data_IF_083485527413
#
_entry.id   IF_083485527413
#
_cell.length_a   1.000
_cell.length_b   1.000
_cell.length_c   1.000
_cell.angle_alpha   90.00
_cell.angle_beta   90.00
_cell.angle_gamma   90.00
#
_symmetry.space_group_name_H-M   'P 1'
#
loop_
_entity.id
_entity.type
_entity.pdbx_description
1 polymer ?
#
# COMPACT_ATOMS: atom_id res chain seq x y z
N UNK A 1 0.25 -7.77 -31.20
CA UNK A 1 0.01 -7.51 -29.48
C UNK A 1 -0.32 -8.84 -28.84
N UNK A 2 0.50 -9.45 -27.77
CA UNK A 2 0.22 -10.48 -26.99
C UNK A 2 -0.81 -9.62 -25.72
N UNK A 3 -2.27 -10.30 -25.66
CA UNK A 3 -2.90 -10.06 -24.42
C UNK A 3 -2.05 -10.28 -22.84
N UNK A 4 -1.65 -9.96 -21.87
CA UNK A 4 -1.30 -10.35 -20.74
C UNK A 4 -2.49 -10.40 -19.84
N UNK A 5 -2.92 -11.83 -19.73
CA UNK A 5 -4.38 -11.92 -19.15
C UNK A 5 -3.89 -11.61 -17.35
N UNK A 6 -4.92 -11.88 -16.67
CA UNK A 6 -4.85 -11.20 -15.09
C UNK A 6 -4.49 -12.70 -14.41
N UNK A 7 -3.37 -12.26 -13.74
CA UNK A 7 -3.17 -13.68 -13.12
C UNK A 7 -3.49 -13.77 -11.57
N UNK A 8 -3.80 -12.63 -11.04
CA UNK A 8 -4.63 -12.80 -9.49
C UNK A 8 -4.80 -11.51 -9.36
N UNK A 9 -6.39 -11.09 -8.71
CA UNK A 9 -6.98 -10.15 -8.12
C UNK A 9 -6.81 -10.37 -6.65
N UNK A 10 -6.28 -9.38 -6.01
CA UNK A 10 -6.11 -9.71 -4.61
C UNK A 10 -6.64 -8.15 -3.77
N UNK A 11 -7.55 -8.20 -3.17
CA UNK A 11 -8.29 -6.64 -2.07
C UNK A 11 -6.80 -6.51 -1.25
N UNK A 12 -6.50 -4.94 -1.39
CA UNK A 12 -5.70 -4.26 -0.52
C UNK A 12 -6.25 -4.47 1.16
N UNK A 13 -5.39 -4.46 2.16
CA UNK A 13 -6.39 -4.58 3.47
C UNK A 13 -5.88 -3.81 4.56
N UNK A 14 -6.66 -2.91 5.11
CA UNK A 14 -6.40 -1.69 6.00
C UNK A 14 -5.26 -1.79 6.69
N UNK A 15 -4.70 -1.12 7.34
CA UNK A 15 -3.17 -0.95 7.80
C UNK A 15 -3.44 0.83 8.63
N UNK A 16 -2.50 0.84 9.80
CA UNK A 16 -2.16 2.13 10.21
C UNK A 16 -0.41 2.31 10.12
N UNK A 17 -0.39 3.92 9.73
CA UNK A 17 1.30 3.86 9.85
C UNK A 17 1.50 5.07 10.22
N UNK A 18 2.45 5.29 10.22
CA UNK A 18 3.40 7.06 10.43
C UNK A 18 2.66 7.61 11.69
N UNK A 19 2.21 8.80 11.75
CA UNK A 19 0.97 9.17 12.78
C UNK A 19 -0.15 8.80 12.92
N UNK A 20 -0.55 8.00 12.69
CA UNK A 20 -2.10 7.44 12.93
C UNK A 20 -2.57 7.26 11.21
N UNK A 21 -1.94 7.33 10.08
CA UNK A 21 -2.69 7.41 9.13
C UNK A 21 -2.94 6.10 9.01
N UNK A 22 -4.22 5.96 8.19
CA UNK A 22 -5.31 4.65 7.67
C UNK A 22 -5.00 4.48 6.46
N UNK A 23 -4.48 3.53 5.69
CA UNK A 23 -4.27 3.07 4.66
C UNK A 23 -4.60 1.97 3.98
N UNK A 24 -4.77 1.35 2.83
CA UNK A 24 -5.10 0.01 2.34
C UNK A 24 -3.40 -0.48 1.90
N UNK A 25 -3.01 -1.60 1.96
CA UNK A 25 -1.46 -2.30 2.19
C UNK A 25 -2.28 -3.38 0.80
N UNK A 26 -1.90 -2.87 -0.37
CA UNK A 26 -2.50 -4.07 -1.89
C UNK A 26 -0.99 -5.29 -1.56
N UNK A 27 0.36 -4.76 -1.17
CA UNK A 27 1.30 -5.55 -1.33
C UNK A 27 2.37 -4.83 -0.44
N UNK A 28 3.15 -5.66 0.79
CA UNK A 28 4.48 -5.80 1.04
C UNK A 28 4.52 -6.19 2.30
N UNK A 29 5.73 -6.61 2.59
CA UNK A 29 6.14 -7.56 3.47
C UNK A 29 5.86 -9.10 2.69
N UNK A 30 6.31 -10.31 3.37
CA UNK A 30 6.45 -11.79 2.81
C UNK A 30 6.53 -12.04 1.22
N UNK A 31 5.64 -12.43 0.47
CA UNK A 31 5.96 -13.00 -0.89
C UNK A 31 6.18 -11.79 -1.53
N UNK A 32 7.51 -11.16 -1.72
CA UNK A 32 8.10 -10.37 -2.49
C UNK A 32 8.49 -10.80 -3.71
N UNK A 33 8.74 -12.02 -3.95
CA UNK A 33 8.85 -12.54 -5.37
C UNK A 33 7.86 -12.17 -6.38
N UNK A 34 6.64 -12.50 -6.20
CA UNK A 34 5.93 -11.83 -6.69
C UNK A 34 5.64 -10.46 -7.42
N UNK A 35 6.33 -9.70 -6.58
CA UNK A 35 6.14 -8.18 -6.93
C UNK A 35 7.54 -7.45 -7.26
N UNK A 36 8.82 -7.94 -6.97
CA UNK A 36 10.06 -7.87 -7.87
C UNK A 36 10.32 -6.90 -9.06
N UNK A 37 10.41 -5.55 -8.78
CA UNK A 37 11.62 -5.07 -8.50
C UNK A 37 10.24 -4.43 -6.89
N UNK A 38 8.96 -4.15 -7.14
CA UNK A 38 8.20 -3.65 -5.93
C UNK A 38 8.12 -3.96 -4.47
N UNK A 39 8.71 -3.19 -3.72
CA UNK A 39 8.61 -3.96 -2.29
C UNK A 39 7.31 -3.65 -1.44
N UNK A 40 6.79 -2.35 -1.48
CA UNK A 40 5.80 -1.67 -1.39
C UNK A 40 4.39 -1.44 -1.88
N UNK A 41 3.16 -1.79 -1.93
CA UNK A 41 2.09 -0.50 -2.73
C UNK A 41 1.10 -0.26 -1.41
N UNK A 42 0.97 0.87 -0.67
CA UNK A 42 -0.11 1.35 0.09
C UNK A 42 -0.68 2.72 -0.68
N UNK A 43 -1.96 2.49 -0.13
CA UNK A 43 -3.24 3.52 -0.79
C UNK A 43 -3.81 4.42 0.24
N UNK A 44 -3.29 6.05 0.54
CA UNK A 44 -3.29 6.33 1.91
C UNK A 44 -4.83 7.21 1.43
N UNK A 45 -5.05 7.41 0.79
CA UNK A 45 -6.28 8.46 -0.17
C UNK A 45 -7.73 8.03 1.26
N UNK A 46 -8.37 9.11 1.62
CA UNK A 46 -9.10 8.95 2.57
C UNK A 46 -10.13 10.13 2.06
N UNK A 47 -11.46 9.66 2.69
CA UNK A 47 -12.55 11.51 2.53
C UNK A 47 -12.25 11.81 4.21
N UNK A 48 -11.76 11.43 4.69
CA UNK A 48 -11.51 11.83 5.84
C UNK A 48 -10.16 12.56 6.45
N UNK A 49 -9.95 13.94 6.41
CA UNK A 49 -8.97 14.62 6.52
C UNK A 49 -8.03 14.35 7.62
N UNK A 50 -8.96 13.42 8.95
CA UNK A 50 -8.40 13.28 10.64
C UNK A 50 -7.69 11.98 10.23
N UNK A 51 -7.82 11.07 9.01
CA UNK A 51 -7.39 9.77 8.91
C UNK A 51 -5.70 9.83 8.28
N UNK A 52 -5.58 11.41 7.55
CA UNK A 52 -4.33 11.24 6.82
C UNK A 52 -3.51 12.33 7.07
N UNK A 53 -3.86 13.19 7.72
CA UNK A 53 -3.13 14.72 8.20
C UNK A 53 -2.09 14.88 8.98
N UNK A 54 -2.83 14.20 9.52
CA UNK A 54 -0.97 13.13 10.97
C UNK A 54 0.31 13.09 9.90
N UNK A 55 -0.05 12.78 8.61
CA UNK A 55 1.19 12.23 8.35
C UNK A 55 1.78 11.47 8.33
N UNK A 56 3.10 11.31 7.53
CA UNK A 56 4.17 10.48 8.16
C UNK A 56 5.46 11.44 8.59
N UNK A 57 5.44 11.68 9.78
CA UNK A 57 6.85 12.27 10.56
C UNK A 57 8.32 11.97 9.95
N UNK A 58 8.93 12.66 9.92
CA UNK A 58 10.66 12.51 9.75
C UNK A 58 10.92 11.25 10.28
N UNK A 59 11.46 9.77 9.43
CA UNK A 59 11.78 8.57 9.30
C UNK A 59 12.53 8.62 7.79
N UNK A 60 13.89 7.50 8.34
CA UNK A 60 14.82 6.83 7.17
C UNK A 60 14.11 5.82 6.53
N UNK A 61 14.76 5.69 5.06
CA UNK A 61 14.25 4.47 4.48
C UNK A 61 15.92 3.47 4.44
#
# INVERSE_FOLDING_TARGET
MSLRPVHSVTQAQPHIEGAGVKLHRAFGFGETTAFDPFLLFDDFRNDRPEDYLAGFPWHPH
#
